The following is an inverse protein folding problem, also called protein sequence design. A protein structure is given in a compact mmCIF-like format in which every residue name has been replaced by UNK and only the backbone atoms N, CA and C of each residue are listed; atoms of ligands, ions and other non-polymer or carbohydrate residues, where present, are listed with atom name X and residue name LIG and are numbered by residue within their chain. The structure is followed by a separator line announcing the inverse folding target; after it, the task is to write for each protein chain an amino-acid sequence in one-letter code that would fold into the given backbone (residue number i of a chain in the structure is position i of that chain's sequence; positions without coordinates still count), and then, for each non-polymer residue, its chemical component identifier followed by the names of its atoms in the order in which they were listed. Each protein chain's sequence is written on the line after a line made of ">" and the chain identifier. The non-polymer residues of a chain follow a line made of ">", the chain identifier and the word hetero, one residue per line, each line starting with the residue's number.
data_IF_479787545192
#
_entry.id   IF_479787545192
#
_cell.length_a   1.000
_cell.length_b   1.000
_cell.length_c   1.000
_cell.angle_alpha   90.00
_cell.angle_beta   90.00
_cell.angle_gamma   90.00
#
_symmetry.space_group_name_H-M   'P 1'
#
loop_
_entity.id
_entity.type
_entity.pdbx_description
1 polymer ?
#
# COMPACT_ATOMS: atom_id res chain seq x y z
N UNK A 1 0.16 0.35 1.65
CA UNK A 1 -0.40 -0.47 0.59
C UNK A 1 -0.31 0.91 -0.51
N UNK A 2 -1.08 2.21 0.11
CA UNK A 2 -0.92 3.92 -0.49
C UNK A 2 0.88 4.15 -0.53
N UNK A 3 1.54 4.76 -1.70
CA UNK A 3 2.68 4.74 -1.56
C UNK A 3 3.71 3.16 -1.98
N UNK A 4 3.43 2.57 -1.84
CA UNK A 4 4.02 1.20 -1.86
C UNK A 4 3.44 0.22 -3.25
N UNK A 5 1.82 0.03 -3.59
CA UNK A 5 1.13 -0.64 -3.81
C UNK A 5 0.97 0.00 -5.07
N UNK A 6 -0.39 0.85 -4.61
CA UNK A 6 -1.18 2.18 -5.25
C UNK A 6 -0.46 3.70 -5.32
N UNK A 7 -0.90 3.96 -6.41
CA UNK A 7 0.12 5.60 -6.48
C UNK A 7 -1.04 6.15 -6.34
N UNK A 8 -0.79 6.86 -4.75
CA UNK A 8 -1.82 8.01 -4.24
C UNK A 8 -1.63 9.00 -5.54
N UNK A 9 -0.57 10.06 -6.14
CA UNK A 9 -0.41 10.93 -6.75
C UNK A 9 -1.45 10.64 -8.16
N UNK A 10 -1.38 9.55 -8.45
CA UNK A 10 -2.61 8.80 -9.51
C UNK A 10 -3.76 8.77 -9.47
N UNK A 11 -4.77 9.11 -8.40
CA UNK A 11 -5.62 9.15 -7.73
C UNK A 11 -6.12 10.65 -7.95
N UNK A 12 -5.05 11.16 -7.58
CA UNK A 12 -5.28 12.79 -6.77
C UNK A 12 -5.02 13.58 -8.19
N UNK A 13 -5.02 13.06 -9.14
CA UNK A 13 -4.91 13.68 -10.59
C UNK A 13 -5.88 13.93 -11.59
N UNK A 14 -6.88 12.76 -10.75
CA UNK A 14 -8.59 12.28 -11.69
C UNK A 14 -9.43 13.10 -10.70
N UNK A 15 -8.82 13.38 -9.67
CA UNK A 15 -9.85 14.48 -9.04
C UNK A 15 -10.13 15.96 -9.69
N UNK A 16 -10.88 16.56 -9.76
CA UNK A 16 -11.65 17.76 -10.07
C UNK A 16 -10.15 18.86 -8.40
N UNK A 17 -9.68 20.20 -9.65
CA UNK A 17 -9.53 21.28 -8.98
C UNK A 17 -10.24 21.53 -8.14
N UNK A 18 -11.40 21.61 -8.31
CA UNK A 18 -12.69 22.43 -7.21
C UNK A 18 -12.67 21.17 -5.76
N UNK A 19 -12.65 20.48 -6.20
CA UNK A 19 -12.21 19.46 -4.60
C UNK A 19 -11.07 19.11 -4.01
N UNK A 20 -10.22 19.10 -4.84
CA UNK A 20 -8.88 19.26 -4.27
C UNK A 20 -8.23 20.80 -3.29
N UNK A 21 -9.01 21.66 -4.01
CA UNK A 21 -9.39 22.80 -3.48
C UNK A 21 -9.65 23.04 -1.56
N UNK A 22 -10.85 22.42 -1.81
CA UNK A 22 -11.84 21.92 -0.63
C UNK A 22 -11.25 21.26 0.23
N UNK A 23 -10.05 20.20 -0.39
CA UNK A 23 -9.95 19.69 0.44
C UNK A 23 -8.03 19.66 0.96
N UNK A 24 -7.64 20.84 0.65
CA UNK A 24 -5.90 21.18 1.18
C UNK A 24 -5.66 20.57 2.02
N UNK A 25 -4.55 20.42 1.95
CA UNK A 25 -3.98 19.52 3.41
C UNK A 25 -4.16 18.35 3.64
N UNK A 26 -6.10 17.80 3.27
CA UNK A 26 -6.22 16.68 3.76
C UNK A 26 -6.98 15.95 2.32
N UNK A 27 -6.11 15.46 0.86
CA UNK A 27 -6.36 15.06 0.48
C UNK A 27 -6.85 13.41 0.50
N UNK A 28 -6.21 12.67 1.61
CA UNK A 28 -6.51 11.74 1.67
C UNK A 28 -8.21 11.56 2.83
N UNK A 29 -8.95 12.57 3.09
CA UNK A 29 -10.50 12.51 3.11
C UNK A 29 -11.04 12.75 2.05
N UNK A 30 -10.83 12.49 0.96
CA UNK A 30 -11.40 12.88 -0.71
C UNK A 30 -12.26 11.54 -0.39
N UNK A 31 -13.42 11.50 -0.13
CA UNK A 31 -14.20 10.14 -0.92
C UNK A 31 -14.39 9.79 -1.83
N UNK A 32 -13.90 8.72 -2.55
CA UNK A 32 -13.84 7.89 -3.68
C UNK A 32 -12.42 7.81 -4.31
N UNK A 33 -11.25 8.84 -3.25
CA UNK A 33 -10.12 8.74 -4.11
C UNK A 33 -9.35 7.55 -3.68
N UNK A 34 -9.27 6.79 -2.86
CA UNK A 34 -8.86 5.21 -3.24
C UNK A 34 -9.13 4.27 -4.44
N UNK A 35 -10.17 4.66 -4.95
CA UNK A 35 -10.73 3.82 -5.95
C UNK A 35 -10.03 4.19 -7.29
N UNK A 36 -9.70 5.83 -7.40
CA UNK A 36 -9.17 6.18 -8.98
C UNK A 36 -7.86 5.87 -8.92
N UNK A 37 -7.04 5.01 -7.69
CA UNK A 37 -5.39 5.25 -7.73
C UNK A 37 -5.16 3.85 -9.54
N UNK A 38 -3.93 4.06 -9.47
CA UNK A 38 -3.27 3.36 -10.64
C UNK A 38 -2.35 2.20 -9.35
N UNK A 39 -2.12 0.86 -9.94
CA UNK A 39 -1.15 0.15 -9.35
C UNK A 39 0.31 1.09 -9.74
N UNK A 40 0.75 0.77 -8.10
CA UNK A 40 2.32 1.48 -8.53
C UNK A 40 3.48 0.94 -9.67
N UNK A 41 3.98 1.93 -10.29
CA UNK A 41 5.12 1.18 -11.45
C UNK A 41 6.00 -0.28 -10.40
N UNK A 42 5.66 -1.58 -11.29
CA UNK A 42 6.35 -2.53 -11.25
C UNK A 42 5.33 -3.13 -9.33
N UNK A 43 4.51 -2.72 -8.91
CA UNK A 43 3.89 -3.38 -8.07
C UNK A 43 3.46 -4.74 -8.10
N UNK A 44 2.44 -4.90 -9.62
CA UNK A 44 1.55 -6.15 -9.53
C UNK A 44 2.33 -7.30 -10.18
N UNK A 45 3.43 -6.89 -10.84
CA UNK A 45 4.93 -8.34 -11.20
C UNK A 45 5.29 -8.24 -10.10
N UNK A 46 6.26 -7.70 -8.91
CA UNK A 46 6.59 -7.97 -8.26
C UNK A 46 5.82 -8.78 -6.97
N UNK A 47 4.54 -8.46 -6.62
CA UNK A 47 3.47 -9.34 -5.68
C UNK A 47 3.17 -10.28 -6.37
N UNK A 48 3.42 -10.82 -8.11
CA UNK A 48 3.45 -12.46 -8.67
C UNK A 48 4.82 -13.01 -8.49
N UNK A 49 5.36 -11.93 -8.59
CA UNK A 49 7.04 -12.69 -8.85
C UNK A 49 7.49 -13.00 -7.44
N UNK A 50 7.24 -12.61 -6.08
CA UNK A 50 7.36 -12.95 -4.37
C UNK A 50 6.33 -14.35 -4.41
N UNK A 51 4.77 -13.98 -4.51
CA UNK A 51 3.57 -15.18 -4.51
C UNK A 51 4.47 -16.52 -5.23
N UNK A 52 4.85 -16.38 -6.18
CA UNK A 52 5.86 -17.76 -7.18
C UNK A 52 7.05 -18.32 -6.44
N UNK A 53 7.64 -17.15 -5.54
CA UNK A 53 8.49 -17.85 -5.44
C UNK A 53 8.40 -18.90 -3.95
N UNK A 54 7.38 -18.40 -3.47
CA UNK A 54 6.64 -19.26 -2.24
C UNK A 54 7.46 -19.92 -1.29
N UNK A 55 8.29 -18.57 -1.08
CA UNK A 55 9.27 -18.25 0.30
C UNK A 55 8.68 -17.41 1.48
N UNK A 56 7.53 -17.24 0.79
CA UNK A 56 6.88 -15.32 2.00
C UNK A 56 5.45 -15.55 1.92
N UNK A 57 4.68 -15.62 3.10
CA UNK A 57 3.53 -15.45 2.61
C UNK A 57 2.99 -14.24 3.02
N UNK A 58 2.31 -13.76 1.68
CA UNK A 58 1.89 -12.37 1.70
C UNK A 58 0.68 -11.90 2.17
N UNK A 59 0.63 -10.72 2.99
CA UNK A 59 -0.70 -9.89 3.14
C UNK A 59 -0.18 -8.40 3.08
N UNK A 60 -1.39 -7.92 2.79
CA UNK A 60 -1.66 -6.31 2.86
C UNK A 60 -1.94 -5.96 4.28
N UNK A 61 -0.72 -4.97 4.93
CA UNK A 61 -1.65 -4.28 5.96
C UNK A 61 -1.15 -2.52 6.09
N UNK A 62 -2.54 -2.28 5.97
CA UNK A 62 -2.62 -0.80 5.39
C UNK A 62 -3.72 0.07 6.38
N UNK A 63 -3.37 0.88 6.58
CA UNK A 63 -4.15 2.34 7.57
C UNK A 63 -5.23 2.47 6.52
N UNK A 64 -6.50 2.83 6.37
CA UNK A 64 -7.86 3.60 6.25
C UNK A 64 -7.87 4.98 7.01
N UNK A 65 -7.65 6.21 6.20
CA UNK A 65 -7.89 7.46 6.95
C UNK A 65 -9.21 7.05 7.49
N UNK A 66 -9.32 7.88 9.08
CA UNK A 66 -10.46 7.74 10.18
C UNK A 66 -11.37 8.71 9.42
N UNK A 67 -10.89 9.60 8.57
CA UNK A 67 -12.57 10.58 8.52
C UNK A 67 -12.89 10.69 7.14
N UNK A 68 -12.52 8.97 6.25
CA UNK A 68 -13.13 8.60 4.90
C UNK A 68 -13.37 7.18 4.80
N UNK A 69 -14.53 7.20 5.42
CA UNK A 69 -15.26 5.93 5.25
C UNK A 69 -15.17 4.84 4.14
N UNK A 70 -15.64 5.77 2.84
CA UNK A 70 -14.90 5.27 1.43
C UNK A 70 -13.37 4.80 1.39
N UNK A 71 -12.57 4.95 2.18
CA UNK A 71 -10.92 4.40 1.87
C UNK A 71 -11.35 3.20 1.88
N UNK A 72 -11.84 2.63 3.34
CA UNK A 72 -12.02 1.45 3.64
C UNK A 72 -12.23 0.37 2.92
N UNK A 73 -13.80 0.31 1.95
CA UNK A 73 -14.31 -0.31 1.00
C UNK A 73 -13.10 -0.07 -0.06
N UNK A 74 -13.19 1.00 -0.50
CA UNK A 74 -12.57 0.97 -2.22
C UNK A 74 -10.92 0.57 -1.66
N UNK A 75 -10.37 0.24 -0.79
CA UNK A 75 -8.78 -0.48 -0.93
C UNK A 75 -9.25 -1.91 -0.68
N UNK A 76 -10.75 -2.49 -0.16
CA UNK A 76 -10.68 -3.81 -0.85
C UNK A 76 -10.95 -3.74 -2.25
N UNK A 77 -11.74 -2.97 -2.63
CA UNK A 77 -12.67 -3.20 -4.10
C UNK A 77 -11.28 -2.99 -5.04
N UNK A 78 -10.29 -2.16 -4.61
CA UNK A 78 -8.68 -1.95 -5.24
C UNK A 78 -8.31 -3.01 -5.40
N UNK A 79 -7.82 -4.09 -4.46
CA UNK A 79 -7.41 -4.68 -4.16
C UNK A 79 -7.91 -6.56 -4.90
N UNK A 80 -9.37 -6.50 -4.76
CA UNK A 80 -10.13 -7.24 -5.64
C UNK A 80 -10.14 -7.12 -6.93
N UNK A 81 -9.93 -5.68 -7.58
CA UNK A 81 -9.70 -5.42 -8.93
C UNK A 81 -8.28 -5.74 -9.43
N UNK A 82 -7.14 -5.47 -8.81
CA UNK A 82 -5.86 -5.72 -9.37
C UNK A 82 -4.62 -6.90 -8.86
N UNK A 83 -5.33 -7.28 -7.85
CA UNK A 83 -4.20 -8.47 -6.82
C UNK A 83 -5.56 -9.31 -6.10
N UNK A 84 -6.50 -9.67 -6.44
CA UNK A 84 -7.54 -11.10 -5.96
C UNK A 84 -6.54 -12.13 -5.88
N UNK A 85 -5.76 -12.96 -7.09
CA UNK A 85 -5.13 -13.86 -7.20
C UNK A 85 -3.83 -13.97 -6.37
N UNK A 86 -3.24 -12.97 -5.34
CA UNK A 86 -2.45 -12.74 -4.24
C UNK A 86 -2.80 -12.81 -3.04
N UNK A 87 -4.21 -11.53 -2.60
CA UNK A 87 -4.39 -11.16 -1.83
C UNK A 87 -5.46 -11.77 -1.31
N UNK A 88 -6.12 -12.74 -1.71
CA UNK A 88 -7.51 -12.95 -1.23
C UNK A 88 -7.95 -13.52 0.09
N UNK A 89 -8.85 -12.44 0.91
CA UNK A 89 -8.57 -12.46 2.35
C UNK A 89 -7.60 -12.61 3.08
N UNK A 90 -6.71 -11.75 2.42
CA UNK A 90 -5.16 -11.60 2.98
C UNK A 90 -4.92 -9.88 3.30
N UNK A 91 -6.34 -9.25 3.45
CA UNK A 91 -5.85 -7.63 3.48
C UNK A 91 -6.48 -7.54 5.52
N UNK A 92 -5.48 -6.57 5.94
CA UNK A 92 -5.69 -5.81 7.38
C UNK A 92 -5.61 -4.87 7.19
N UNK A 93 -6.72 -3.68 7.70
CA UNK A 93 -6.56 -2.35 7.79
C UNK A 93 -7.00 -1.92 9.46
N UNK A 94 -5.78 -1.42 9.71
CA UNK A 94 -5.53 -1.12 11.73
C UNK A 94 -4.73 0.31 11.02
N UNK A 95 -4.76 1.03 12.25
CA UNK A 95 -3.97 2.05 12.72
C UNK A 95 -2.76 1.89 13.53
N UNK A 96 -2.81 0.28 13.72
CA UNK A 96 -1.84 0.17 14.80
C UNK A 96 -0.88 -1.24 13.92
N UNK A 97 -0.61 -0.99 12.98
CA UNK A 97 0.66 -1.50 12.31
C UNK A 97 1.63 -2.83 13.44
N UNK A 98 1.76 -2.12 14.37
CA UNK A 98 2.99 -2.24 15.36
C UNK A 98 2.19 -3.94 16.31
N UNK A 99 0.83 -3.92 16.02
CA UNK A 99 0.43 -5.19 16.99
C UNK A 99 -0.03 -6.27 15.90
N UNK A 100 0.71 -6.45 14.77
CA UNK A 100 0.84 -7.53 13.87
C UNK A 100 2.40 -7.84 13.75
N UNK A 101 2.21 -9.42 13.63
CA UNK A 101 3.35 -10.07 13.53
C UNK A 101 4.08 -10.78 12.33
N UNK A 102 5.38 -9.96 11.57
CA UNK A 102 5.93 -10.67 10.20
C UNK A 102 7.39 -10.27 10.31
N UNK A 103 8.01 -10.73 9.17
CA UNK A 103 9.56 -10.91 9.11
C UNK A 103 9.51 -9.39 8.42
N UNK A 104 8.90 -8.87 7.20
CA UNK A 104 9.68 -7.81 6.63
C UNK A 104 7.48 -7.15 6.41
N UNK A 105 7.99 -5.83 6.38
CA UNK A 105 7.05 -4.82 6.01
C UNK A 105 7.41 -3.71 5.23
N UNK A 106 6.86 -3.93 3.75
CA UNK A 106 7.32 -2.66 2.93
C UNK A 106 6.14 -1.96 3.32
N UNK A 107 6.70 -0.13 3.99
CA UNK A 107 5.66 0.55 3.65
C UNK A 107 6.80 1.56 3.33
N UNK A 108 6.30 2.94 3.26
CA UNK A 108 6.91 4.33 2.55
C UNK A 108 6.93 5.43 4.16
N UNK A 109 6.15 4.93 4.89
CA UNK A 109 6.77 6.10 5.91
C UNK A 109 5.89 5.40 7.52
N UNK A 110 6.90 5.89 8.61
CA UNK A 110 7.13 5.36 9.76
C UNK A 110 6.15 5.68 10.53
N UNK A 111 4.50 5.59 10.30
CA UNK A 111 3.09 6.37 10.63
C UNK A 111 2.44 5.04 10.94
N UNK A 112 1.38 5.33 11.71
CA UNK A 112 0.80 3.88 12.32
C UNK A 112 1.26 2.55 12.62
N UNK A 113 2.21 3.16 13.68
CA UNK A 113 2.57 1.85 14.54
C UNK A 113 3.65 1.00 13.47
N UNK A 114 4.29 1.91 12.10
CA UNK A 114 4.82 1.21 11.46
C UNK A 114 6.42 1.19 11.76
N UNK A 115 6.91 2.48 12.01
CA UNK A 115 8.33 2.46 13.41
C UNK A 115 8.49 1.27 14.41
N UNK A 116 7.36 0.97 15.07
CA UNK A 116 7.36 0.19 16.02
C UNK A 116 7.01 -1.54 15.98
N UNK A 117 7.07 -1.95 14.35
CA UNK A 117 6.68 -3.11 13.89
C UNK A 117 8.33 -4.33 14.34
N UNK A 118 7.62 -5.42 14.87
CA UNK A 118 8.96 -5.99 15.33
C UNK A 118 9.54 -6.44 13.91
N UNK A 119 9.54 -7.35 12.79
CA UNK A 119 9.83 -7.16 12.09
C UNK A 119 10.72 -6.06 11.61
N UNK A 120 11.36 -6.67 10.19
CA UNK A 120 12.13 -5.31 9.27
C UNK A 120 11.10 -4.57 8.13
N UNK A 121 11.52 -3.36 8.87
CA UNK A 121 10.85 -2.84 8.00
C UNK A 121 11.65 -2.11 6.78
N UNK A 122 11.15 -2.70 5.70
CA UNK A 122 11.41 -1.64 4.19
C UNK A 122 11.24 -0.73 3.57
N UNK A 123 11.73 0.32 4.32
CA UNK A 123 10.94 1.65 3.71
C UNK A 123 11.12 2.15 2.16
N UNK A 124 10.53 1.76 1.83
CA UNK A 124 9.79 1.69 0.31
C UNK A 124 9.85 3.35 -0.05
N UNK A 125 10.33 3.71 -1.48
CA UNK A 125 10.62 5.24 -1.93
C UNK A 125 11.74 5.73 -1.28
N UNK A 126 12.43 4.79 -0.27
CA UNK A 126 14.11 5.46 -0.21
C UNK A 126 15.20 5.70 -1.06
N UNK A 127 16.38 6.01 -0.59
CA UNK A 127 17.79 5.77 -1.29
C UNK A 127 17.75 4.37 -1.55
N UNK A 128 17.82 3.67 -0.56
CA UNK A 128 17.98 2.30 -0.32
C UNK A 128 16.84 1.17 -1.09
N UNK A 129 15.54 1.82 -1.12
CA UNK A 129 14.97 0.87 -1.76
C UNK A 129 13.60 1.94 -2.43
N UNK A 130 14.10 2.30 -4.07
CA UNK A 130 13.29 3.34 -4.50
C UNK A 130 12.28 2.87 -5.46
N UNK A 131 12.60 1.51 -5.41
CA UNK A 131 11.36 0.84 -6.30
C UNK A 131 11.53 -0.90 -6.01
N UNK A 132 10.25 -1.34 -7.01
CA UNK A 132 10.16 -2.71 -6.29
C UNK A 132 11.51 -3.60 -6.85
N UNK A 133 11.60 -3.86 -7.87
CA UNK A 133 12.80 -4.21 -7.80
C UNK A 133 14.17 -4.30 -7.25
N UNK A 134 14.42 -3.22 -6.48
CA UNK A 134 15.09 -2.73 -5.52
C UNK A 134 14.63 -3.97 -4.24
N UNK A 135 13.78 -3.85 -3.62
CA UNK A 135 13.00 -5.21 -2.95
C UNK A 135 13.20 -6.15 -3.06
N UNK A 136 12.98 -6.24 -4.52
CA UNK A 136 12.77 -7.87 -5.03
C UNK A 136 14.44 -8.64 -4.76
N UNK A 137 15.32 -7.66 -5.26
CA UNK A 137 16.77 -7.95 -5.03
C UNK A 137 17.19 -8.43 -3.85
N UNK A 138 16.76 -7.14 -2.64
CA UNK A 138 16.92 -7.56 -1.46
C UNK A 138 16.26 -8.77 -0.69
N UNK A 139 15.34 -9.09 -1.20
CA UNK A 139 14.77 -10.26 -0.80
C UNK A 139 15.04 -11.61 -1.42
N UNK A 140 16.18 -11.44 -2.55
CA UNK A 140 16.46 -12.57 -3.39
C UNK A 140 15.27 -13.52 -4.29
N UNK A 141 14.15 -12.54 -4.75
CA UNK A 141 12.88 -13.17 -5.65
C UNK A 141 13.69 -13.14 -6.52
N UNK A 142 13.28 -14.01 -7.62
CA UNK A 142 13.76 -13.60 -8.89
C UNK A 142 12.33 -13.52 -10.02
#
# INVERSE_FOLDING_TARGET
>A
MDGVLADFGSGLAKVSEEVRRKYMDRFDEIPGLFSLMEPMQGAIEAMHRIQKDGRFDLYILSTAPWKNPSAWSDKLLWVQKHLDDVFHKRIIITHCKNLLKGDYLVDDRGKNGTSEFEGEWIRFGSSEFPDWESVLKYLQVR
#
